data_IF_431656096601
#
_entry.id   IF_431656096601
#
_cell.length_a   1.000
_cell.length_b   1.000
_cell.length_c   1.000
_cell.angle_alpha   90.00
_cell.angle_beta   90.00
_cell.angle_gamma   90.00
#
_symmetry.space_group_name_H-M   'P 1'
#
loop_
_entity.id
_entity.type
_entity.pdbx_description
1 polymer ?
#
# COMPACT_ATOMS: atom_id res chain seq x y z
N UNK A 1 -39.47 1.21 26.17
CA UNK A 1 -38.50 -0.49 25.50
C UNK A 1 -38.63 -1.15 24.35
N UNK A 2 -37.75 -0.26 23.68
CA UNK A 2 -37.75 -1.26 22.26
C UNK A 2 -37.36 -2.83 22.52
N UNK A 3 -38.29 -3.74 21.98
CA UNK A 3 -38.19 -4.56 22.08
C UNK A 3 -37.15 -5.52 20.74
N UNK A 4 -35.74 -6.12 21.32
CA UNK A 4 -35.45 -6.77 19.90
C UNK A 4 -36.11 -7.48 18.98
N UNK A 5 -35.42 -7.06 17.16
CA UNK A 5 -35.75 -7.46 16.53
C UNK A 5 -36.14 -9.25 16.84
N UNK A 6 -34.99 -9.60 17.16
CA UNK A 6 -35.19 -10.70 17.69
C UNK A 6 -35.95 -11.60 18.54
N UNK A 7 -36.44 -10.76 19.67
CA UNK A 7 -37.48 -11.19 20.58
C UNK A 7 -38.63 -11.20 19.63
N UNK A 8 -38.80 -10.25 18.96
CA UNK A 8 -40.25 -9.99 18.19
C UNK A 8 -40.25 -10.99 17.39
N UNK A 9 -39.02 -11.71 16.73
CA UNK A 9 -39.24 -12.65 15.51
C UNK A 9 -39.62 -14.02 16.34
N UNK A 10 -38.83 -14.11 18.03
CA UNK A 10 -38.83 -15.30 18.34
C UNK A 10 -40.62 -15.50 18.65
N UNK A 11 -41.06 -14.62 19.17
CA UNK A 11 -42.57 -14.93 19.87
C UNK A 11 -43.22 -14.91 18.74
N UNK A 12 -43.21 -14.33 17.54
CA UNK A 12 -44.11 -14.62 16.08
C UNK A 12 -43.86 -16.32 16.16
N UNK A 13 -42.39 -17.02 15.81
CA UNK A 13 -42.06 -17.92 15.71
C UNK A 13 -42.78 -19.40 16.53
N UNK A 14 -42.78 -18.87 17.98
CA UNK A 14 -43.06 -19.28 18.60
C UNK A 14 -44.94 -19.56 18.64
N UNK A 15 -45.76 -18.54 18.72
CA UNK A 15 -46.96 -18.30 18.23
C UNK A 15 -47.34 -19.23 16.85
N UNK A 16 -46.15 -19.08 15.83
CA UNK A 16 -47.04 -20.10 14.43
C UNK A 16 -46.56 -21.28 14.84
N UNK A 17 -45.18 -22.04 15.81
CA UNK A 17 -45.64 -23.30 15.92
C UNK A 17 -46.33 -23.48 16.83
N UNK A 18 -46.97 -22.90 17.62
CA UNK A 18 -48.14 -23.68 18.68
C UNK A 18 -49.34 -23.70 18.17
N UNK A 19 -49.64 -22.62 16.94
CA UNK A 19 -50.77 -22.55 15.58
C UNK A 19 -50.52 -24.19 15.19
N UNK A 20 -49.42 -24.40 15.06
CA UNK A 20 -49.40 -25.63 14.05
C UNK A 20 -49.20 -26.51 14.96
N UNK A 21 -49.04 -26.91 16.13
CA UNK A 21 -49.80 -27.70 17.19
C UNK A 21 -51.08 -28.18 16.76
N UNK A 22 -51.66 -26.98 17.50
CA UNK A 22 -53.14 -27.16 17.39
C UNK A 22 -54.04 -27.36 16.28
N UNK A 23 -53.92 -26.89 15.23
CA UNK A 23 -53.79 -27.81 13.79
C UNK A 23 -53.77 -29.17 13.71
N UNK A 24 -52.81 -29.53 14.33
CA UNK A 24 -52.52 -31.11 14.06
C UNK A 24 -53.44 -31.74 15.13
N UNK A 25 -53.82 -31.33 16.27
CA UNK A 25 -54.32 -31.91 17.26
C UNK A 25 -55.94 -32.48 16.85
N UNK A 26 -56.16 -31.08 16.09
CA UNK A 26 -57.52 -31.15 15.53
C UNK A 26 -57.74 -31.86 14.29
N UNK A 27 -56.70 -32.10 14.03
CA UNK A 27 -56.60 -32.73 12.38
C UNK A 27 -57.04 -33.90 12.58
N UNK A 28 -56.14 -34.43 13.79
CA UNK A 28 -55.98 -36.24 14.23
C UNK A 28 -57.33 -36.50 15.26
N UNK A 29 -58.14 -35.67 15.52
CA UNK A 29 -59.37 -35.60 16.28
C UNK A 29 -60.90 -35.77 15.35
N UNK A 30 -60.83 -35.58 13.74
CA UNK A 30 -61.48 -35.69 12.59
C UNK A 30 -63.31 -35.24 12.64
N UNK A 31 -63.31 -34.59 14.14
CA UNK A 31 -65.03 -33.99 14.57
C UNK A 31 -65.07 -32.70 14.10
N UNK A 32 -64.26 -31.72 13.50
CA UNK A 32 -64.43 -30.49 13.09
C UNK A 32 -63.25 -30.16 12.17
N UNK A 33 -63.57 -29.19 11.01
CA UNK A 33 -62.18 -28.77 9.98
C UNK A 33 -62.64 -27.00 10.67
N UNK A 34 -63.61 -26.28 11.24
CA UNK A 34 -63.57 -25.13 11.06
C UNK A 34 -62.32 -24.50 12.48
N UNK A 35 -61.60 -25.27 13.28
CA UNK A 35 -60.31 -24.58 13.79
C UNK A 35 -59.09 -24.69 12.80
N UNK A 36 -59.29 -25.31 11.82
CA UNK A 36 -58.19 -25.46 10.95
C UNK A 36 -58.58 -24.31 9.89
N UNK A 37 -59.25 -23.76 9.95
CA UNK A 37 -59.32 -22.85 9.06
C UNK A 37 -59.07 -21.43 10.06
N UNK A 38 -59.53 -21.07 10.89
CA UNK A 38 -58.70 -20.09 11.99
C UNK A 38 -57.34 -20.42 11.97
N UNK A 39 -57.00 -21.21 12.02
CA UNK A 39 -55.08 -21.21 12.32
C UNK A 39 -54.38 -21.07 10.89
N UNK A 40 -55.13 -21.45 9.61
CA UNK A 40 -54.51 -20.97 8.74
C UNK A 40 -54.81 -19.42 8.15
N UNK A 41 -55.75 -19.02 8.58
CA UNK A 41 -56.02 -17.18 8.98
C UNK A 41 -55.13 -16.51 9.92
N UNK A 42 -55.20 -17.12 11.38
CA UNK A 42 -54.05 -16.71 11.95
C UNK A 42 -52.05 -16.68 11.76
N UNK A 43 -52.10 -17.65 10.85
CA UNK A 43 -50.84 -18.01 9.98
C UNK A 43 -50.32 -17.04 8.90
N UNK A 44 -51.30 -17.15 8.28
CA UNK A 44 -51.44 -15.85 7.31
C UNK A 44 -51.33 -14.19 7.60
N UNK A 45 -51.84 -14.18 9.05
CA UNK A 45 -51.68 -12.81 9.23
C UNK A 45 -50.08 -12.69 10.33
N UNK A 46 -49.66 -13.51 10.52
CA UNK A 46 -48.08 -13.67 11.32
C UNK A 46 -47.36 -13.83 9.93
N UNK A 47 -47.15 -14.43 9.08
CA UNK A 47 -46.64 -14.35 8.11
C UNK A 47 -46.70 -12.42 7.36
N UNK A 48 -47.35 -11.99 7.23
CA UNK A 48 -48.13 -10.28 7.09
C UNK A 48 -47.70 -9.94 7.71
N UNK A 49 -47.57 -9.97 8.87
CA UNK A 49 -46.98 -9.20 10.04
C UNK A 49 -45.01 -9.61 10.03
N UNK A 50 -44.83 -10.23 9.97
CA UNK A 50 -43.76 -10.21 9.98
C UNK A 50 -42.59 -9.73 8.28
N UNK A 51 -43.53 -10.46 7.39
CA UNK A 51 -43.03 -9.08 6.33
C UNK A 51 -43.28 -7.80 6.16
N UNK A 52 -44.21 -7.68 6.99
CA UNK A 52 -43.99 -5.92 7.58
C UNK A 52 -43.08 -5.15 7.88
N UNK A 53 -42.56 -6.22 9.06
CA UNK A 53 -41.21 -5.97 10.37
C UNK A 53 -40.13 -5.67 9.02
N UNK A 54 -39.76 -6.71 8.17
CA UNK A 54 -38.84 -6.85 7.55
C UNK A 54 -38.54 -5.22 6.75
N UNK A 55 -39.57 -5.32 5.74
CA UNK A 55 -39.81 -4.39 5.03
C UNK A 55 -39.64 -2.67 5.39
N UNK A 56 -40.47 -2.84 6.41
CA UNK A 56 -40.32 -1.19 7.02
C UNK A 56 -39.49 -1.01 8.28
N UNK A 57 -38.76 -2.18 8.88
CA UNK A 57 -38.01 -2.18 9.68
C UNK A 57 -36.36 -2.26 9.40
N UNK A 58 -36.20 -3.63 8.75
CA UNK A 58 -34.81 -3.76 8.66
C UNK A 58 -34.20 -3.06 6.98
N UNK A 59 -34.91 -3.45 6.03
CA UNK A 59 -34.58 -3.23 4.90
C UNK A 59 -33.94 -1.33 4.70
N UNK A 60 -34.72 -0.50 4.84
CA UNK A 60 -34.46 0.76 4.79
C UNK A 60 -32.87 1.25 6.07
N UNK A 61 -33.11 0.41 6.68
CA UNK A 61 -31.58 0.62 7.92
C UNK A 61 -30.33 -0.05 6.73
N UNK A 62 -30.63 -1.36 6.45
CA UNK A 62 -29.67 -1.43 5.68
C UNK A 62 -29.19 -0.80 4.39
N UNK A 63 -30.44 -0.48 3.88
CA UNK A 63 -29.56 0.57 2.62
C UNK A 63 -28.70 2.25 3.19
N UNK A 64 -29.27 2.18 3.92
CA UNK A 64 -28.81 3.23 5.08
C UNK A 64 -27.32 3.15 4.64
N UNK A 65 -27.34 2.47 5.60
CA UNK A 65 -25.70 1.93 5.85
C UNK A 65 -24.75 1.29 4.51
N UNK A 66 -25.46 0.82 3.48
CA UNK A 66 -25.02 0.57 1.95
C UNK A 66 -24.49 1.79 1.34
N UNK A 67 -25.43 2.62 1.27
CA UNK A 67 -25.02 4.18 1.06
C UNK A 67 -24.13 5.02 1.58
N UNK A 68 -23.80 4.58 2.98
CA UNK A 68 -22.56 5.28 3.50
C UNK A 68 -21.24 4.24 2.78
N UNK A 69 -21.55 3.04 3.12
CA UNK A 69 -20.46 2.30 2.59
C UNK A 69 -19.93 2.17 1.22
N UNK A 70 -20.71 2.57 0.46
CA UNK A 70 -20.74 3.09 -0.87
C UNK A 70 -19.73 4.39 -0.94
N UNK A 71 -20.32 5.31 -0.45
CA UNK A 71 -19.61 6.73 -0.62
C UNK A 71 -18.26 6.79 0.20
N UNK A 72 -17.83 5.81 1.19
CA UNK A 72 -17.27 5.47 1.63
C UNK A 72 -15.76 4.82 0.93
N UNK A 73 -16.46 3.88 -0.02
CA UNK A 73 -15.55 3.21 -0.99
C UNK A 73 -15.43 4.09 -2.05
N UNK A 74 -16.04 4.72 -2.59
CA UNK A 74 -15.48 6.30 -3.24
C UNK A 74 -14.57 7.60 -2.81
N UNK A 75 -13.89 7.28 -1.58
CA UNK A 75 -13.10 7.95 -0.88
C UNK A 75 -13.74 8.97 0.28
N UNK A 76 -14.70 9.26 -0.04
CA UNK A 76 -15.44 9.86 0.80
C UNK A 76 -15.31 9.43 2.55
N UNK A 77 -14.27 9.40 3.30
CA UNK A 77 -14.33 8.85 4.98
C UNK A 77 -14.72 9.89 6.08
N UNK A 78 -15.18 11.24 5.34
CA UNK A 78 -15.81 12.09 5.98
C UNK A 78 -17.12 11.28 6.96
N UNK A 79 -18.02 11.15 5.80
CA UNK A 79 -19.12 10.48 5.88
C UNK A 79 -19.56 9.21 7.23
N UNK A 80 -20.79 9.43 7.57
CA UNK A 80 -20.85 8.26 8.88
C UNK A 80 -22.26 8.42 9.04
N UNK A 81 -22.58 6.55 9.19
CA UNK A 81 -23.65 6.34 9.98
C UNK A 81 -24.82 7.30 10.71
N UNK A 82 -25.54 7.89 10.92
CA UNK A 82 -26.57 8.19 11.69
C UNK A 82 -27.67 7.92 12.09
N UNK A 83 -26.54 7.71 14.02
CA UNK A 83 -27.26 6.95 14.87
C UNK A 83 -28.43 7.79 15.76
N UNK A 84 -28.87 8.72 15.32
CA UNK A 84 -30.52 9.35 15.53
C UNK A 84 -31.72 8.79 14.65
N UNK A 85 -30.90 7.93 13.45
CA UNK A 85 -32.02 7.09 12.97
C UNK A 85 -32.78 6.18 13.52
N UNK A 86 -34.49 5.89 13.52
CA UNK A 86 -34.41 4.96 13.95
C UNK A 86 -33.82 3.27 13.73
N UNK A 87 -33.02 2.95 14.21
CA UNK A 87 -32.72 1.25 13.83
C UNK A 87 -32.65 0.42 15.20
N UNK A 88 -33.12 -0.87 14.59
CA UNK A 88 -32.96 -2.11 15.59
C UNK A 88 -32.14 -2.07 16.44
N UNK A 89 -32.19 -2.61 17.52
CA UNK A 89 -30.84 -2.68 18.44
C UNK A 89 -29.85 -2.89 18.24
N UNK A 90 -30.02 -4.45 17.06
CA UNK A 90 -28.69 -5.38 16.31
C UNK A 90 -27.86 -4.37 15.12
N UNK A 91 -29.06 -3.72 14.79
CA UNK A 91 -28.51 -2.54 13.60
C UNK A 91 -27.56 -1.90 13.84
N UNK A 92 -27.94 -1.67 15.02
CA UNK A 92 -27.38 -0.34 15.81
C UNK A 92 -25.79 -0.16 16.14
N UNK A 93 -25.37 -1.62 16.83
CA UNK A 93 -24.39 -1.86 16.98
C UNK A 93 -23.80 -2.27 15.43
N UNK A 94 -24.26 -2.73 14.60
CA UNK A 94 -23.71 -3.03 12.98
C UNK A 94 -22.89 -1.36 12.94
N UNK A 95 -23.96 -0.30 12.59
CA UNK A 95 -23.69 0.88 12.63
C UNK A 95 -22.49 1.80 13.26
N UNK A 96 -22.77 1.27 14.20
CA UNK A 96 -21.41 1.55 15.52
C UNK A 96 -20.18 1.07 15.21
N UNK A 97 -20.01 -0.65 14.24
CA UNK A 97 -18.88 -0.68 14.06
C UNK A 97 -18.48 0.02 12.89
N UNK A 98 -19.58 0.25 12.22
CA UNK A 98 -19.18 0.87 10.93
C UNK A 98 -18.99 2.19 10.85
N UNK A 99 -19.21 3.15 12.14
CA UNK A 99 -18.72 4.55 12.09
C UNK A 99 -17.10 3.98 12.59
N UNK A 100 -16.68 2.99 13.32
CA UNK A 100 -15.43 2.64 14.14
C UNK A 100 -14.64 2.72 13.01
N UNK A 101 -14.82 1.59 12.06
CA UNK A 101 -13.94 1.09 10.91
C UNK A 101 -13.78 2.30 9.75
N UNK A 102 -14.59 3.29 9.71
CA UNK A 102 -14.30 4.60 8.62
C UNK A 102 -13.03 5.87 9.37
N UNK A 103 -13.37 5.15 10.76
CA UNK A 103 -12.88 6.49 11.60
C UNK A 103 -10.99 5.75 11.45
N UNK A 104 -11.17 4.70 11.42
CA UNK A 104 -9.67 3.92 11.12
C UNK A 104 -9.11 3.73 10.19
N UNK A 105 -9.91 3.81 9.15
CA UNK A 105 -9.61 4.35 7.74
C UNK A 105 -8.94 5.32 7.56
N UNK A 106 -10.13 6.65 8.01
CA UNK A 106 -9.09 7.78 7.88
C UNK A 106 -7.87 8.12 8.18
N UNK A 107 -8.09 7.85 9.79
CA UNK A 107 -6.65 7.77 10.47
C UNK A 107 -5.38 7.20 9.58
N UNK A 108 -5.91 5.98 9.45
CA UNK A 108 -4.48 5.38 8.65
C UNK A 108 -4.23 5.85 7.12
N UNK A 109 -5.08 6.66 6.34
CA UNK A 109 -5.17 7.51 5.24
C UNK A 109 -3.93 8.33 5.49
N UNK A 110 -4.40 9.62 7.00
CA UNK A 110 -3.96 10.21 6.91
C UNK A 110 -2.62 10.50 7.33
N UNK A 111 -2.18 9.17 8.53
CA UNK A 111 -0.91 9.17 8.85
C UNK A 111 -0.21 8.60 7.32
N UNK A 112 -0.29 7.88 6.41
CA UNK A 112 0.28 7.50 4.83
C UNK A 112 0.67 8.86 4.01
N UNK A 113 -0.79 9.58 4.48
CA UNK A 113 -0.10 10.59 3.64
C UNK A 113 0.54 11.62 3.85
N UNK A 114 1.27 11.91 5.63
CA UNK A 114 1.91 12.28 6.39
C UNK A 114 3.38 11.96 5.91
N UNK A 115 3.53 10.68 5.72
CA UNK A 115 4.42 9.16 5.66
C UNK A 115 4.88 9.94 4.04
N UNK A 116 4.18 10.01 3.15
CA UNK A 116 4.62 10.28 1.92
C UNK A 116 5.28 11.47 1.74
N UNK A 117 4.52 12.72 2.62
CA UNK A 117 4.91 14.20 2.52
C UNK A 117 6.45 14.06 2.95
N UNK A 118 6.85 13.68 4.24
CA UNK A 118 7.78 13.12 4.57
C UNK A 118 8.63 12.33 4.03
N UNK A 119 8.94 11.83 3.33
CA UNK A 119 9.69 10.82 2.40
C UNK A 119 9.93 11.77 1.13
N UNK A 120 8.91 12.73 0.28
CA UNK A 120 9.10 13.34 -0.74
C UNK A 120 10.30 14.21 0.02
N UNK A 121 10.03 14.99 1.17
CA UNK A 121 10.84 15.71 1.47
C UNK A 121 12.65 15.30 1.70
N UNK A 122 12.23 14.07 2.14
CA UNK A 122 13.90 13.50 2.72
C UNK A 122 14.86 13.09 0.97
N UNK A 123 13.23 12.28 0.10
CA UNK A 123 14.32 12.36 -1.54
C UNK A 123 15.18 13.25 -2.06
N UNK A 124 13.86 14.56 -1.97
CA UNK A 124 14.78 15.39 -2.03
C UNK A 124 15.76 16.15 -1.81
N UNK A 125 16.02 16.03 -0.61
CA UNK A 125 17.18 16.40 -0.11
C UNK A 125 18.46 15.50 -0.48
N UNK A 126 17.98 14.11 -0.22
CA UNK A 126 18.53 13.21 -0.74
C UNK A 126 19.06 13.30 -2.17
N UNK A 127 18.68 13.64 -3.04
CA UNK A 127 18.64 14.03 -4.63
C UNK A 127 19.80 15.35 -4.76
N UNK A 128 19.76 15.83 -3.98
CA UNK A 128 20.41 17.05 -3.94
C UNK A 128 21.70 16.77 -3.77
N UNK A 129 22.25 16.17 -2.20
CA UNK A 129 23.40 15.36 -1.90
C UNK A 129 23.73 14.84 -2.97
N UNK A 130 23.33 13.60 -3.53
CA UNK A 130 23.68 13.22 -4.43
C UNK A 130 24.31 13.99 -6.06
N UNK A 131 23.41 14.75 -6.35
CA UNK A 131 23.80 15.52 -7.37
C UNK A 131 25.24 16.69 -6.88
N UNK A 132 25.77 17.47 -5.57
CA UNK A 132 26.32 17.98 -5.26
C UNK A 132 27.97 16.54 -5.37
N UNK A 133 27.33 16.00 -4.53
CA UNK A 133 28.56 14.54 -4.63
C UNK A 133 29.30 13.99 -6.03
N UNK A 134 28.32 13.90 -6.95
CA UNK A 134 28.12 13.98 -8.03
C UNK A 134 29.46 14.71 -9.30
N UNK A 135 29.14 16.19 -9.07
CA UNK A 135 29.47 17.42 -9.29
C UNK A 135 31.12 17.57 -8.69
N UNK A 136 31.37 17.16 -7.58
CA UNK A 136 32.24 17.42 -6.58
C UNK A 136 33.33 16.07 -7.46
N UNK A 137 32.58 14.80 -7.23
CA UNK A 137 33.15 13.42 -8.10
C UNK A 137 33.91 13.82 -9.28
N UNK A 138 33.10 14.70 -10.37
CA UNK A 138 33.34 14.72 -12.18
C UNK A 138 34.61 15.89 -11.79
N UNK A 139 34.34 16.95 -10.79
CA UNK A 139 36.00 17.79 -10.83
C UNK A 139 37.26 17.00 -10.39
N UNK A 140 37.00 16.72 -9.96
CA UNK A 140 38.02 15.25 -9.37
C UNK A 140 38.44 14.48 -10.14
N UNK A 141 37.95 13.91 -11.08
CA UNK A 141 38.08 12.91 -11.94
C UNK A 141 38.94 13.84 -13.23
N UNK A 142 38.51 15.05 -13.71
CA UNK A 142 38.90 16.16 -14.55
C UNK A 142 40.43 16.49 -14.10
N UNK A 143 40.24 16.82 -13.01
CA UNK A 143 41.99 16.91 -12.31
C UNK A 143 42.76 15.99 -12.07
N UNK A 144 42.25 14.92 -12.11
CA UNK A 144 43.16 13.80 -11.91
C UNK A 144 43.53 13.18 -13.04
N UNK A 145 42.81 13.44 -13.63
CA UNK A 145 43.00 13.22 -15.51
C UNK A 145 43.96 14.17 -16.52
N UNK A 146 44.16 15.34 -15.93
CA UNK A 146 44.57 16.32 -16.31
C UNK A 146 46.01 16.34 -15.58
N UNK A 147 46.16 15.80 -14.88
CA UNK A 147 47.76 15.58 -13.63
C UNK A 147 48.23 14.08 -14.41
N UNK A 148 47.19 13.30 -14.85
CA UNK A 148 47.75 11.91 -15.58
C UNK A 148 48.43 12.10 -16.86
N UNK A 149 47.74 13.18 -17.50
CA UNK A 149 48.10 13.27 -18.92
C UNK A 149 49.58 14.00 -18.57
N UNK A 150 49.58 14.97 -17.95
CA UNK A 150 51.07 15.80 -17.75
C UNK A 150 52.09 15.00 -17.44
N UNK A 151 51.78 14.35 -16.53
CA UNK A 151 52.73 13.19 -16.13
C UNK A 151 53.07 11.99 -17.19
N UNK A 152 52.47 11.61 -17.88
CA UNK A 152 52.30 10.78 -19.13
C UNK A 152 53.59 11.36 -20.02
N UNK A 153 52.75 12.68 -20.51
CA UNK A 153 53.95 13.97 -21.29
C UNK A 153 55.28 13.87 -20.99
N UNK A 154 55.76 14.04 -19.21
CA UNK A 154 56.52 14.01 -18.52
C UNK A 154 57.51 13.08 -18.58
N UNK A 155 56.76 11.51 -18.66
CA UNK A 155 57.33 10.34 -18.72
C UNK A 155 57.89 10.32 -20.18
N UNK A 156 57.23 10.47 -21.12
CA UNK A 156 57.36 10.80 -22.61
C UNK A 156 58.68 11.33 -22.97
N UNK A 157 58.59 12.66 -22.65
CA UNK A 157 59.72 13.67 -22.67
C UNK A 157 61.49 12.77 -21.77
N UNK A 158 60.88 12.04 -21.05
CA UNK A 158 62.22 11.70 -20.07
C UNK A 158 62.52 10.45 -21.16
N UNK A 159 61.73 9.52 -21.26
CA UNK A 159 62.32 8.20 -21.99
C UNK A 159 62.78 8.59 -23.34
N UNK A 160 62.32 9.60 -24.27
CA UNK A 160 63.35 10.51 -25.24
C UNK A 160 64.32 11.30 -25.33
N UNK A 161 65.24 11.45 -23.54
CA UNK A 161 66.16 12.22 -23.73
C UNK A 161 67.28 10.78 -23.49
N UNK A 162 66.43 9.90 -23.05
CA UNK A 162 67.17 8.57 -22.13
C UNK A 162 67.98 7.68 -23.32
N UNK A 163 66.65 7.68 -24.17
CA UNK A 163 67.60 6.86 -25.61
C UNK A 163 68.37 7.62 -26.11
N UNK A 164 68.12 9.03 -26.34
CA UNK A 164 69.29 10.13 -26.73
C UNK A 164 70.91 9.92 -26.07
N UNK A 165 70.55 9.78 -25.08
CA UNK A 165 71.76 9.66 -24.48
C UNK A 165 72.22 8.26 -24.25
N UNK A 166 71.95 7.24 -24.32
CA UNK A 166 71.94 6.40 -25.01
C UNK A 166 72.23 5.76 -26.25
N UNK A 167 72.07 6.30 -27.24
CA UNK A 167 72.50 6.30 -28.71
C UNK A 167 74.23 7.35 -28.85
N UNK A 168 73.77 8.45 -28.37
CA UNK A 168 75.06 9.16 -28.12
C UNK A 168 76.32 8.53 -27.46
N UNK A 169 76.30 7.92 -26.13
CA UNK A 169 76.87 6.67 -25.31
C UNK A 169 77.42 5.59 -26.35
N UNK A 170 76.64 5.35 -27.61
CA UNK A 170 77.18 4.28 -28.20
C UNK A 170 77.78 4.79 -28.97
N UNK A 171 77.84 5.94 -29.47
CA UNK A 171 78.69 6.87 -30.27
C UNK A 171 80.18 7.35 -29.87
N UNK A 172 80.22 7.44 -28.65
CA UNK A 172 81.16 7.63 -28.26
C UNK A 172 81.82 6.38 -27.90
N UNK A 173 81.23 5.49 -26.98
CA UNK A 173 82.09 4.23 -26.96
C UNK A 173 82.66 3.54 -28.38
N UNK A 174 82.27 4.45 -29.12
CA UNK A 174 82.99 3.79 -31.08
C UNK A 174 84.15 4.22 -31.40
N UNK A 175 83.67 5.91 -31.11
CA UNK A 175 85.05 6.29 -31.33
C UNK A 175 85.88 6.44 -30.58
N UNK A 176 85.86 6.42 -28.39
CA UNK A 176 86.93 5.88 -28.09
C UNK A 176 87.91 4.92 -28.69
N UNK A 177 86.86 3.36 -29.25
CA UNK A 177 87.59 2.48 -29.64
C UNK A 177 88.71 2.74 -30.90
N UNK A 178 87.96 3.40 -31.59
CA UNK A 178 88.58 4.01 -32.31
C UNK A 178 90.31 4.49 -32.58
N UNK A 179 89.45 5.62 -31.82
CA UNK A 179 90.96 6.61 -30.93
C UNK A 179 92.17 5.96 -30.40
N UNK A 180 91.35 4.72 -29.45
CA UNK A 180 92.69 3.76 -28.82
C UNK A 180 93.35 2.88 -30.08
N UNK A 181 92.59 2.61 -31.08
CA UNK A 181 93.38 1.59 -31.78
C UNK A 181 94.06 2.39 -32.74
N UNK A 182 94.09 3.93 -33.11
CA UNK A 182 94.76 4.56 -33.45
C UNK A 182 96.33 4.79 -32.66
N UNK A 183 96.01 5.27 -31.24
CA UNK A 183 97.20 5.58 -30.40
C UNK A 183 97.65 3.82 -30.45
N UNK A 184 97.31 2.99 -30.04
CA UNK A 184 98.37 2.10 -30.37
C UNK A 184 98.86 1.36 -31.51
N UNK A 185 98.35 2.06 -32.94
CA UNK A 185 99.33 2.37 -34.01
C UNK A 185 100.61 3.31 -34.04
N UNK A 186 100.45 4.27 -33.46
CA UNK A 186 101.27 5.63 -33.51
C UNK A 186 102.09 5.35 -32.05
N UNK A 187 102.40 4.83 -31.28
CA UNK A 187 103.44 4.28 -30.17
C UNK A 187 104.10 2.79 -30.51
N UNK A 188 103.88 2.38 -31.60
CA UNK A 188 105.16 1.62 -32.12
C UNK A 188 105.90 2.03 -33.50
#
# INVERSE_FOLDING_TARGET
MRISLKVFVSIIGALLFLASLVALYFAIDKEETAPLLLVALVNIVAVFTLLFLITRGILPSLSHIQDILREVGKGNFATRVDLDRPFPAELREVAKTVNIMVARIQRARGEVEKAKDGLEDTVEERTKELRELTETLEDRVEERTKELEEKIKELERFQHLSVGRELKMIELKKEIEELQQYLKKTTV
#
